data_IF_825642632913
#
_entry.id   IF_825642632913
#
_cell.length_a   1.000
_cell.length_b   1.000
_cell.length_c   1.000
_cell.angle_alpha   90.00
_cell.angle_beta   90.00
_cell.angle_gamma   90.00
#
_symmetry.space_group_name_H-M   'P 1'
#
loop_
_entity.id
_entity.type
_entity.pdbx_description
1 polymer ?
#
# COMPACT_ATOMS: atom_id res chain seq x y z
N UNK A 1 18.59 -0.45 31.08
CA UNK A 1 18.57 -1.42 29.70
C UNK A 1 18.31 0.26 28.71
N UNK A 2 18.88 1.18 28.00
CA UNK A 2 20.58 0.53 28.04
C UNK A 2 20.71 1.77 26.71
N UNK A 3 21.37 3.04 27.12
CA UNK A 3 21.61 4.02 26.29
C UNK A 3 22.18 4.01 24.47
N UNK A 4 21.00 3.48 23.57
CA UNK A 4 21.53 2.96 22.03
C UNK A 4 20.60 3.49 21.20
N UNK A 5 19.83 4.78 21.51
CA UNK A 5 19.41 5.58 20.01
C UNK A 5 20.30 7.21 20.01
N UNK A 6 21.43 6.85 19.00
CA UNK A 6 21.61 8.25 18.53
C UNK A 6 20.32 9.12 18.07
N UNK A 7 20.62 10.40 18.49
CA UNK A 7 19.75 11.47 18.18
C UNK A 7 18.99 11.62 16.89
N UNK A 8 19.66 11.44 15.87
CA UNK A 8 19.54 11.07 14.40
C UNK A 8 18.08 10.26 14.03
N UNK A 9 18.74 8.68 14.77
CA UNK A 9 17.52 8.36 14.46
C UNK A 9 16.37 8.13 14.92
N UNK A 10 16.34 8.80 16.25
CA UNK A 10 15.10 8.81 17.01
C UNK A 10 14.30 9.88 16.34
N UNK A 11 15.30 10.85 15.61
CA UNK A 11 14.34 12.07 15.20
C UNK A 11 13.50 11.37 13.58
N UNK A 12 14.28 10.43 13.02
CA UNK A 12 13.94 9.59 12.01
C UNK A 12 12.32 9.15 12.43
N UNK A 13 12.60 8.20 13.36
CA UNK A 13 11.49 7.35 13.28
C UNK A 13 10.33 8.65 13.81
N UNK A 14 10.65 9.45 14.20
CA UNK A 14 9.41 10.32 14.34
C UNK A 14 8.76 10.86 13.18
N UNK A 15 9.51 11.12 13.01
CA UNK A 15 9.43 11.79 11.54
C UNK A 15 8.34 10.60 10.63
N UNK A 16 9.16 9.52 10.63
CA UNK A 16 8.04 8.21 9.67
C UNK A 16 6.83 7.67 10.27
N UNK A 17 6.71 8.23 12.16
CA UNK A 17 5.67 8.71 12.59
C UNK A 17 4.37 9.01 12.40
N UNK A 18 4.81 10.07 11.83
CA UNK A 18 4.11 11.34 11.71
C UNK A 18 3.33 11.13 10.46
N UNK A 19 3.57 10.35 9.92
CA UNK A 19 2.99 9.88 7.88
C UNK A 19 2.13 9.25 8.82
N UNK A 20 0.64 9.10 7.44
CA UNK A 20 -0.51 8.42 8.16
C UNK A 20 -0.26 6.63 8.17
N UNK A 21 0.85 6.20 7.84
CA UNK A 21 0.90 4.78 7.90
C UNK A 21 1.60 4.62 9.38
N UNK A 22 2.91 5.44 9.64
CA UNK A 22 3.40 5.73 11.04
C UNK A 22 4.39 4.79 10.53
N UNK A 23 4.89 4.50 12.20
CA UNK A 23 6.06 3.82 12.45
C UNK A 23 6.26 3.95 13.36
N UNK A 24 6.02 3.47 14.45
CA UNK A 24 5.59 3.10 16.13
C UNK A 24 7.16 2.72 16.57
N UNK A 25 7.23 3.70 17.71
CA UNK A 25 8.84 3.04 18.01
C UNK A 25 9.37 2.12 18.58
N UNK A 26 9.89 1.22 18.35
CA UNK A 26 10.34 -0.09 18.94
C UNK A 26 12.01 -0.24 18.62
N UNK A 27 12.57 -0.95 19.36
CA UNK A 27 13.64 -1.44 19.29
C UNK A 27 14.13 -2.38 17.94
N UNK A 28 13.07 -3.08 17.62
CA UNK A 28 13.24 -3.69 16.70
C UNK A 28 13.11 -2.95 15.30
N UNK A 29 12.96 -1.14 15.04
CA UNK A 29 12.57 -0.48 14.34
C UNK A 29 13.85 0.67 13.92
N UNK A 30 14.42 0.28 15.68
CA UNK A 30 15.48 0.94 15.27
C UNK A 30 17.47 0.55 14.61
N UNK A 31 16.49 -1.14 15.28
CA UNK A 31 17.69 -1.96 14.45
C UNK A 31 17.74 -2.18 12.96
N UNK A 32 16.46 -1.92 12.35
CA UNK A 32 16.32 -2.01 11.28
C UNK A 32 16.41 -0.28 10.30
N UNK A 33 16.32 0.90 11.12
CA UNK A 33 16.97 1.87 10.48
C UNK A 33 18.24 1.71 10.78
N UNK A 34 18.76 1.46 11.32
CA UNK A 34 20.41 1.35 11.05
C UNK A 34 20.79 0.11 10.04
N UNK A 35 20.13 -0.76 9.27
CA UNK A 35 20.65 -1.03 8.57
C UNK A 35 20.53 -0.71 6.89
N UNK A 36 19.35 0.10 7.02
CA UNK A 36 18.65 1.14 5.92
C UNK A 36 19.50 2.67 5.57
N UNK A 37 19.93 2.90 6.93
CA UNK A 37 20.55 4.57 7.31
C UNK A 37 22.12 4.26 7.99
N UNK A 38 22.84 5.17 7.41
CA UNK A 38 24.20 5.95 7.79
C UNK A 38 23.03 7.00 8.92
N UNK A 39 24.32 7.26 10.21
CA UNK A 39 23.98 8.05 11.20
C UNK A 39 23.65 9.34 10.56
N UNK A 40 24.51 9.74 9.49
CA UNK A 40 23.96 10.82 8.63
C UNK A 40 22.58 11.20 7.46
N UNK A 41 22.62 10.11 7.31
CA UNK A 41 21.39 9.98 6.52
C UNK A 41 20.14 9.99 7.34
N UNK A 42 19.91 9.44 8.28
CA UNK A 42 18.85 9.71 8.83
C UNK A 42 18.64 10.57 9.67
N UNK A 43 19.47 11.42 10.21
CA UNK A 43 19.42 12.93 10.05
C UNK A 43 19.09 14.29 9.33
N UNK A 44 19.59 13.45 7.98
CA UNK A 44 19.20 14.43 6.43
C UNK A 44 17.41 13.82 6.33
N UNK A 45 17.19 12.53 6.30
CA UNK A 45 15.95 12.16 5.55
C UNK A 45 14.76 12.95 6.97
N UNK A 46 15.51 12.61 8.08
CA UNK A 46 14.46 13.06 9.49
C UNK A 46 13.76 14.52 9.27
N UNK A 47 14.86 15.64 8.55
CA UNK A 47 14.28 17.01 7.91
C UNK A 47 13.54 17.31 6.92
N UNK A 48 13.51 15.99 5.73
CA UNK A 48 12.75 16.57 4.78
C UNK A 48 11.53 16.51 4.50
N UNK A 49 10.47 17.24 4.19
CA UNK A 49 9.68 17.10 4.03
C UNK A 49 8.97 16.31 3.32
N UNK A 50 7.26 15.33 4.04
CA UNK A 50 6.58 14.64 3.64
C UNK A 50 5.94 14.08 2.66
N UNK A 51 5.81 15.35 1.81
CA UNK A 51 5.26 15.72 0.37
C UNK A 51 6.51 15.97 -1.03
N UNK A 52 5.83 16.14 -1.93
CA UNK A 52 7.02 16.71 -2.50
C UNK A 52 7.62 17.58 -2.29
N UNK A 53 9.20 17.45 -2.88
CA UNK A 53 10.02 18.37 -2.69
C UNK A 53 11.24 18.38 -4.07
N UNK A 54 12.07 19.58 -3.83
CA UNK A 54 12.55 19.89 -5.19
C UNK A 54 14.39 19.29 -4.57
N UNK A 55 15.10 19.34 -5.24
CA UNK A 55 16.82 19.71 -4.53
C UNK A 55 17.16 20.91 -3.95
N UNK A 56 16.54 22.27 -4.79
CA UNK A 56 16.88 23.42 -3.93
C UNK A 56 16.43 23.35 -2.78
N UNK A 57 15.37 22.90 -2.07
CA UNK A 57 14.20 22.93 -1.39
C UNK A 57 15.08 21.85 -0.33
N UNK A 58 15.89 20.95 -0.84
CA UNK A 58 16.44 20.00 0.33
C UNK A 58 17.79 20.30 0.87
N UNK A 59 18.47 21.48 -0.39
CA UNK A 59 19.64 22.00 -0.29
C UNK A 59 20.04 23.10 0.82
N UNK A 60 18.18 23.55 0.73
CA UNK A 60 17.96 24.56 2.17
C UNK A 60 18.54 24.19 3.39
N UNK A 61 17.48 23.07 3.30
CA UNK A 61 17.39 22.27 4.71
C UNK A 61 18.74 21.83 5.28
N UNK A 62 19.58 21.17 4.44
CA UNK A 62 20.37 20.83 4.77
C UNK A 62 21.71 21.62 4.87
N UNK A 63 21.24 22.65 4.51
CA UNK A 63 22.88 23.36 3.92
C UNK A 63 24.00 23.57 3.12
N UNK A 64 23.70 22.43 2.39
CA UNK A 64 24.64 22.37 1.28
C UNK A 64 24.34 22.74 0.17
N UNK A 65 25.60 22.65 -0.81
CA UNK A 65 25.22 23.27 -2.44
C UNK A 65 23.99 21.92 -2.82
N UNK A 66 23.34 22.33 -4.20
CA UNK A 66 22.64 21.98 -4.89
C UNK A 66 23.06 20.24 -5.49
N UNK A 67 24.40 20.70 -5.94
CA UNK A 67 25.36 19.52 -6.86
C UNK A 67 25.39 18.42 -6.01
N UNK A 68 26.33 18.61 -4.52
CA UNK A 68 26.16 17.79 -3.15
C UNK A 68 24.42 17.14 -3.00
N UNK A 69 23.54 17.84 -3.09
CA UNK A 69 22.18 17.43 -2.38
C UNK A 69 21.81 16.55 -3.28
N UNK A 70 21.84 16.84 -4.64
CA UNK A 70 21.74 15.94 -5.42
C UNK A 70 22.50 14.71 -5.86
N UNK A 71 23.27 14.75 -5.19
CA UNK A 71 24.19 13.27 -5.54
C UNK A 71 23.61 12.28 -4.03
N UNK A 72 23.41 13.28 -2.46
CA UNK A 72 23.13 12.49 -1.41
C UNK A 72 21.33 11.98 -2.03
N UNK A 73 20.49 12.89 -2.69
CA UNK A 73 18.92 12.47 -2.93
C UNK A 73 19.47 10.65 -3.86
N UNK A 74 20.15 10.76 -4.90
CA UNK A 74 20.33 10.03 -5.95
C UNK A 74 20.42 8.65 -5.12
N UNK A 75 21.63 8.88 -3.91
CA UNK A 75 21.83 7.73 -3.60
C UNK A 75 20.67 7.35 -2.99
N UNK A 76 19.78 8.11 -2.02
CA UNK A 76 18.85 7.30 -1.27
C UNK A 76 18.02 6.78 -1.89
N UNK A 77 17.60 7.74 -3.11
CA UNK A 77 16.76 7.03 -4.11
C UNK A 77 17.05 5.74 -5.15
N UNK A 78 18.39 5.35 -4.96
CA UNK A 78 19.02 4.00 -5.21
C UNK A 78 18.90 3.19 -4.53
N UNK A 79 18.60 3.32 -2.59
CA UNK A 79 18.55 2.69 -1.55
C UNK A 79 16.91 2.35 -1.41
N UNK A 80 15.85 2.90 -2.40
CA UNK A 80 14.52 3.13 -2.25
C UNK A 80 13.58 3.20 -1.33
N UNK A 81 15.17 4.02 -0.70
CA UNK A 81 14.37 5.50 0.85
C UNK A 81 13.46 6.44 0.03
N UNK A 82 13.49 7.01 -1.57
CA UNK A 82 13.33 8.21 -1.82
C UNK A 82 12.53 7.32 -3.63
N UNK A 83 11.55 7.80 -3.37
CA UNK A 83 11.31 8.48 -5.04
C UNK A 83 11.39 9.73 -5.68
N UNK A 84 12.16 8.95 -7.07
CA UNK A 84 12.13 10.27 -8.05
C UNK A 84 11.39 10.53 -9.14
N UNK A 85 11.20 11.58 -9.55
CA UNK A 85 10.05 11.67 -10.52
C UNK A 85 10.63 12.96 -11.53
N UNK A 86 10.69 13.11 -12.56
CA UNK A 86 10.99 13.84 -13.98
C UNK A 86 10.06 14.15 -14.53
N UNK A 87 9.58 15.48 -14.94
CA UNK A 87 9.25 15.36 -16.08
C UNK A 87 10.33 16.54 -16.76
N UNK A 88 9.75 16.94 -18.34
CA UNK A 88 11.02 17.81 -19.04
C UNK A 88 11.33 19.58 -18.39
N UNK A 89 10.23 20.05 -17.47
CA UNK A 89 10.67 21.41 -16.79
C UNK A 89 11.10 20.83 -15.11
N UNK A 90 10.49 19.57 -14.52
CA UNK A 90 10.43 19.19 -12.94
C UNK A 90 11.22 18.22 -12.63
N UNK A 91 11.95 18.48 -11.64
CA UNK A 91 12.97 17.15 -10.83
C UNK A 91 12.33 17.31 -9.51
N UNK A 92 11.68 16.35 -9.11
CA UNK A 92 11.32 16.03 -7.29
C UNK A 92 11.06 14.80 -7.34
N UNK A 93 11.13 14.61 -5.40
CA UNK A 93 11.56 13.87 -4.70
C UNK A 93 10.57 13.76 -3.85
N UNK A 94 9.88 12.64 -3.03
CA UNK A 94 9.30 11.95 -2.17
C UNK A 94 10.40 10.85 -1.42
N UNK A 95 10.00 11.02 0.30
CA UNK A 95 10.15 10.52 1.28
C UNK A 95 9.10 9.05 0.57
N UNK A 96 9.86 7.57 0.35
CA UNK A 96 8.75 6.16 0.48
C UNK A 96 8.16 6.11 1.30
N UNK A 97 6.67 6.02 1.75
CA UNK A 97 6.29 4.90 2.76
C UNK A 97 6.86 4.20 3.60
N UNK A 98 6.78 3.99 4.68
CA UNK A 98 7.16 2.19 5.48
C UNK A 98 6.60 1.40 5.17
N UNK A 99 5.45 0.88 4.31
CA UNK A 99 4.76 0.11 3.94
C UNK A 99 3.07 0.47 3.29
N UNK A 100 3.33 0.63 1.89
CA UNK A 100 4.54 -0.54 0.83
C UNK A 100 5.07 0.69 0.16
N UNK A 101 6.74 0.36 0.54
CA UNK A 101 7.70 1.13 0.67
C UNK A 101 8.79 0.51 0.71
N UNK A 102 9.69 1.82 1.42
CA UNK A 102 11.61 0.93 1.17
C UNK A 102 11.72 -0.44 1.97
N UNK A 103 10.63 -0.84 3.43
CA UNK A 103 10.61 -1.83 3.68
C UNK A 103 10.83 -3.35 2.74
N UNK A 104 9.59 -3.15 1.84
CA UNK A 104 9.07 -4.04 0.24
C UNK A 104 10.46 -3.87 -0.75
N UNK A 105 10.87 -2.72 -0.74
CA UNK A 105 11.70 -2.43 -1.67
C UNK A 105 13.50 -2.82 -1.26
N UNK A 106 13.96 -3.13 -0.34
CA UNK A 106 15.09 -3.80 -0.17
C UNK A 106 14.65 -4.93 -0.14
N UNK A 107 13.60 -6.23 0.01
CA UNK A 107 13.90 -7.11 -0.12
C UNK A 107 13.61 -7.70 -1.26
N UNK A 108 12.74 -6.49 -1.78
CA UNK A 108 12.27 -7.32 -3.52
C UNK A 108 13.30 -7.33 -4.65
N UNK A 109 14.58 -6.80 -4.36
CA UNK A 109 15.97 -6.65 -5.19
C UNK A 109 16.72 -8.18 -4.33
N UNK A 110 17.66 -8.02 -4.88
CA UNK A 110 18.76 -9.00 -5.10
C UNK A 110 20.28 -8.42 -5.52
N UNK A 111 20.53 -7.39 -5.39
CA UNK A 111 21.61 -5.96 -5.61
C UNK A 111 22.46 -6.25 -4.73
N UNK A 112 22.60 -7.01 -3.52
CA UNK A 112 23.83 -6.76 -2.29
C UNK A 112 23.47 -5.76 -1.56
N UNK A 113 22.57 -4.64 -1.93
CA UNK A 113 22.75 -3.15 -0.89
C UNK A 113 22.46 -3.75 0.64
N UNK A 114 21.32 -4.95 0.72
CA UNK A 114 21.09 -5.21 2.20
C UNK A 114 21.13 -6.34 2.55
N UNK A 115 21.41 -6.67 3.79
CA UNK A 115 21.41 -7.77 4.34
C UNK A 115 20.11 -8.33 4.64
N UNK A 116 19.74 -9.20 3.78
CA UNK A 116 18.27 -9.93 3.55
C UNK A 116 17.52 -10.81 5.12
N UNK A 117 19.16 -11.47 5.30
CA UNK A 117 18.40 -12.09 6.30
C UNK A 117 18.47 -11.42 7.69
N UNK A 118 19.20 -10.52 7.96
CA UNK A 118 18.66 -9.52 9.47
C UNK A 118 17.91 -9.22 8.88
N UNK A 119 17.59 -8.27 7.73
CA UNK A 119 16.19 -7.43 7.64
C UNK A 119 14.85 -8.20 7.70
N UNK A 120 15.24 -9.84 7.23
CA UNK A 120 13.65 -10.74 7.22
C UNK A 120 13.96 -10.79 8.88
N UNK A 121 14.76 -11.42 9.77
CA UNK A 121 14.16 -11.57 11.23
C UNK A 121 13.97 -10.85 11.78
N UNK A 122 14.16 -8.86 11.51
CA UNK A 122 13.72 -7.76 11.99
C UNK A 122 12.26 -7.56 11.62
N UNK A 123 12.33 -7.77 10.14
CA UNK A 123 11.18 -7.01 10.02
C UNK A 123 10.17 -8.74 10.35
N UNK A 124 10.13 -9.77 10.82
CA UNK A 124 9.37 -10.62 11.04
C UNK A 124 9.03 -10.20 12.80
N UNK A 125 10.05 -10.12 12.80
CA UNK A 125 9.93 -9.51 14.62
C UNK A 125 8.69 -7.93 14.86
N UNK A 126 9.30 -7.21 13.97
CA UNK A 126 8.70 -5.57 14.15
C UNK A 126 6.94 -6.10 13.42
N UNK A 127 6.90 -6.70 12.40
CA UNK A 127 5.52 -6.91 11.92
C UNK A 127 4.79 -7.80 12.28
N UNK A 128 5.35 -9.03 12.81
CA UNK A 128 4.68 -10.21 12.80
C UNK A 128 4.56 -10.45 14.46
N UNK A 129 5.31 -10.51 14.81
CA UNK A 129 6.02 -10.58 16.20
C UNK A 129 5.30 -9.32 17.07
N UNK A 130 5.87 -7.83 16.88
CA UNK A 130 5.32 -7.05 17.81
C UNK A 130 4.22 -6.14 16.51
N UNK A 131 3.14 -6.34 17.57
CA UNK A 131 1.47 -6.28 16.66
C UNK A 131 1.59 -4.72 16.85
N UNK A 132 1.77 -3.69 17.31
CA UNK A 132 2.13 -2.09 17.04
C UNK A 132 1.78 -1.62 15.34
N UNK A 133 2.42 -1.82 14.75
CA UNK A 133 3.24 -1.53 13.74
C UNK A 133 1.73 -1.92 12.42
N UNK A 134 2.00 -3.29 12.60
CA UNK A 134 0.62 -3.52 11.52
C UNK A 134 -0.48 -3.16 12.23
N UNK A 135 -1.04 -3.38 13.08
CA UNK A 135 -2.62 -2.92 13.96
C UNK A 135 -2.74 -1.71 13.01
N UNK A 136 -1.36 -0.40 13.14
CA UNK A 136 -1.74 0.62 12.96
C UNK A 136 -1.84 0.69 11.19
N UNK A 137 -1.28 0.20 10.27
CA UNK A 137 -1.17 0.06 9.50
C UNK A 137 -2.46 -0.62 8.21
N UNK A 138 -3.16 -1.95 9.24
CA UNK A 138 -4.49 -2.44 8.80
C UNK A 138 -5.91 -1.76 9.13
N UNK A 139 -5.48 -0.82 10.45
CA UNK A 139 -6.93 -0.01 10.69
C UNK A 139 -6.47 1.93 9.89
N UNK A 140 -5.65 1.71 8.55
CA UNK A 140 -5.82 3.40 8.26
C UNK A 140 -6.91 3.54 7.54
N UNK A 141 -7.45 4.22 7.58
CA UNK A 141 -8.81 4.84 6.38
C UNK A 141 -8.55 6.23 5.50
N UNK A 142 -8.90 5.96 4.52
CA UNK A 142 -8.68 4.44 3.67
C UNK A 142 -7.64 3.72 3.98
N UNK A 143 -8.17 2.80 3.24
CA UNK A 143 -6.91 1.21 3.60
C UNK A 143 -5.74 1.68 2.59
N UNK A 144 -4.81 0.64 2.64
CA UNK A 144 -3.56 1.04 1.80
C UNK A 144 -3.75 0.23 0.58
N UNK A 145 -4.46 -0.98 1.22
CA UNK A 145 -4.60 -1.67 -0.23
C UNK A 145 -6.43 -1.84 -0.18
N UNK A 146 -6.22 -2.94 -1.53
CA UNK A 146 -8.05 -3.52 -1.82
C UNK A 146 -7.38 -5.02 -2.57
N UNK A 147 -8.66 -5.47 -2.32
CA UNK A 147 -8.34 -7.11 -3.00
C UNK A 147 -9.22 -6.89 -4.37
N UNK A 148 -8.69 -7.25 -5.58
CA UNK A 148 -9.49 -7.49 -6.61
C UNK A 148 -9.75 -8.97 -7.26
N UNK A 149 -10.86 -8.92 -7.28
CA UNK A 149 -11.60 -9.74 -7.57
C UNK A 149 -11.04 -11.23 -9.05
N UNK A 150 -10.96 -12.34 -8.94
CA UNK A 150 -10.34 -13.37 -10.07
C UNK A 150 -11.67 -12.66 -11.11
N UNK A 151 -11.83 -11.71 -12.09
CA UNK A 151 -12.31 -11.50 -13.13
C UNK A 151 -12.99 -12.77 -13.61
N UNK A 152 -12.73 -13.96 -13.90
CA UNK A 152 -13.33 -14.78 -14.75
C UNK A 152 -14.62 -15.33 -13.89
N UNK A 153 -14.54 -15.26 -12.67
CA UNK A 153 -15.78 -15.71 -11.82
C UNK A 153 -16.79 -14.62 -11.70
N UNK A 154 -16.82 -13.33 -12.65
CA UNK A 154 -18.17 -12.67 -12.31
C UNK A 154 -18.83 -13.17 -13.33
N UNK A 155 -19.70 -12.99 -12.91
CA UNK A 155 -20.86 -13.53 -13.52
C UNK A 155 -21.43 -12.89 -14.72
N UNK A 156 -21.90 -12.78 -15.52
CA UNK A 156 -22.18 -12.09 -17.15
C UNK A 156 -23.04 -11.03 -16.68
N UNK A 157 -24.14 -11.11 -15.79
CA UNK A 157 -25.22 -9.75 -15.52
C UNK A 157 -24.14 -8.63 -14.79
N UNK A 158 -22.86 -8.81 -14.39
CA UNK A 158 -21.97 -8.08 -13.88
C UNK A 158 -21.07 -7.71 -14.38
N UNK A 159 -20.62 -8.51 -15.63
CA UNK A 159 -19.57 -8.28 -16.46
C UNK A 159 -19.76 -6.55 -17.37
N UNK A 160 -21.21 -6.36 -17.41
CA UNK A 160 -21.57 -5.10 -17.65
C UNK A 160 -21.27 -3.31 -16.70
N UNK A 161 -21.41 -3.83 -15.29
CA UNK A 161 -21.04 -2.44 -14.50
C UNK A 161 -19.62 -3.03 -12.89
N UNK A 162 -19.13 -3.92 -13.69
CA UNK A 162 -17.65 -3.68 -13.31
C UNK A 162 -16.68 -2.89 -13.55
N UNK A 163 -16.44 -1.96 -12.93
CA UNK A 163 -15.32 -0.72 -13.21
C UNK A 163 -13.94 -0.81 -13.53
N UNK A 164 -13.31 -0.17 -14.54
CA UNK A 164 -12.25 -0.55 -15.04
C UNK A 164 -11.35 -0.55 -14.13
N UNK A 165 -11.01 0.20 -12.96
CA UNK A 165 -10.32 0.26 -11.26
C UNK A 165 -10.33 -0.82 -11.10
N UNK A 166 -11.59 -1.99 -10.33
CA UNK A 166 -11.72 -3.13 -10.28
C UNK A 166 -11.16 -4.37 -10.95
N UNK A 167 -10.54 -4.12 -12.02
CA UNK A 167 -10.23 -5.03 -13.08
C UNK A 167 -8.42 -5.17 -13.25
N UNK A 168 -7.39 -6.02 -12.24
CA UNK A 168 -6.86 -6.20 -12.37
C UNK A 168 -5.73 -6.00 -13.45
N UNK A 169 -6.83 -6.74 -14.74
CA UNK A 169 -6.07 -6.53 -16.02
C UNK A 169 -5.97 -5.55 -16.85
N UNK A 170 -7.23 -4.97 -16.83
CA UNK A 170 -7.13 -3.77 -16.97
C UNK A 170 -6.22 -2.14 -16.78
N UNK A 171 -5.76 -2.37 -15.74
CA UNK A 171 -4.80 -2.10 -15.26
C UNK A 171 -3.43 -1.99 -15.70
N UNK A 172 -3.19 -3.58 -15.35
CA UNK A 172 -1.85 -3.90 -16.04
C UNK A 172 -1.96 -3.49 -17.45
N UNK A 173 -3.07 -3.61 -18.76
CA UNK A 173 -3.11 -3.15 -19.72
C UNK A 173 -2.74 -1.78 -19.75
N UNK A 174 -3.44 -0.98 -18.79
CA UNK A 174 -3.58 0.60 -19.26
C UNK A 174 -1.85 1.10 -18.66
N UNK A 175 -1.63 0.47 -17.83
CA UNK A 175 -0.40 1.20 -17.18
C UNK A 175 0.52 1.98 -17.98
N UNK A 176 0.98 2.95 -17.69
CA UNK A 176 2.00 3.46 -18.91
C UNK A 176 3.98 2.94 -18.45
N UNK A 177 4.12 2.45 -17.43
CA UNK A 177 5.03 1.01 -17.11
C UNK A 177 4.76 0.12 -15.94
N UNK A 178 5.43 -0.90 -16.86
CA UNK A 178 5.42 -1.62 -15.92
C UNK A 178 6.34 -2.43 -15.65
N UNK A 179 7.07 -2.94 -13.77
CA UNK A 179 7.87 -3.72 -13.58
C UNK A 179 7.48 -4.55 -12.93
N UNK A 180 8.49 -5.69 -13.13
CA UNK A 180 8.40 -7.14 -12.24
C UNK A 180 9.70 -7.27 -10.80
N UNK A 181 9.55 -7.63 -9.66
CA UNK A 181 10.52 -7.93 -8.86
C UNK A 181 10.00 -9.28 -7.96
N UNK A 182 11.02 -9.65 -7.13
CA UNK A 182 10.99 -10.77 -5.56
C UNK A 182 9.40 -10.31 -5.10
N UNK A 183 8.59 -11.38 -5.05
CA UNK A 183 7.56 -11.11 -3.72
C UNK A 183 8.41 -10.73 -2.86
N UNK A 184 8.38 -9.63 -1.85
CA UNK A 184 8.65 -8.84 -0.75
C UNK A 184 8.42 -10.02 0.69
N UNK A 185 6.91 -10.56 0.48
CA UNK A 185 6.70 -11.55 1.84
C UNK A 185 7.47 -13.01 1.48
N UNK A 186 7.43 -13.21 0.28
CA UNK A 186 8.22 -14.97 -0.03
C UNK A 186 9.69 -14.59 -0.37
N UNK A 187 9.89 -13.67 -0.58
CA UNK A 187 11.67 -13.73 -0.52
C UNK A 187 12.19 -13.39 1.22
N UNK A 188 11.64 -12.72 1.87
CA UNK A 188 11.38 -12.07 3.15
C UNK A 188 11.19 -13.98 4.21
N UNK A 189 10.19 -14.63 3.58
CA UNK A 189 10.23 -16.03 4.14
C UNK A 189 11.03 -17.07 3.64
N UNK A 190 12.19 -16.72 2.84
CA UNK A 190 12.94 -17.47 2.08
C UNK A 190 14.14 -17.64 3.04
N UNK A 191 14.67 -16.37 3.37
CA UNK A 191 15.76 -16.26 4.27
C UNK A 191 15.42 -16.40 5.73
N UNK A 192 14.00 -16.40 6.20
CA UNK A 192 13.61 -17.29 7.31
C UNK A 192 13.31 -18.60 6.83
N UNK A 193 14.07 -19.73 6.26
CA UNK A 193 14.01 -21.03 5.70
C UNK A 193 12.11 -21.31 5.82
N UNK A 194 11.30 -20.85 5.13
CA UNK A 194 9.80 -21.28 5.46
C UNK A 194 9.32 -20.26 4.19
N UNK A 195 10.02 -19.91 3.19
CA UNK A 195 8.99 -19.58 1.82
C UNK A 195 7.83 -20.81 1.42
N UNK A 196 7.51 -20.74 0.62
CA UNK A 196 6.66 -21.61 -0.34
C UNK A 196 6.93 -21.92 -1.36
N UNK A 197 6.84 -22.53 -2.61
CA UNK A 197 7.35 -22.92 -3.83
C UNK A 197 6.61 -21.99 -5.25
N UNK A 198 5.80 -21.08 -4.67
CA UNK A 198 4.97 -20.12 -5.68
C UNK A 198 6.15 -18.80 -6.02
N UNK A 199 6.30 -18.69 -7.69
CA UNK A 199 7.20 -18.35 -8.31
C UNK A 199 7.67 -16.96 -7.72
N UNK A 200 8.72 -17.01 -7.62
CA UNK A 200 9.29 -15.35 -6.74
C UNK A 200 8.89 -13.82 -7.27
N UNK A 201 9.17 -13.89 -8.74
CA UNK A 201 9.15 -12.44 -9.58
C UNK A 201 7.69 -12.96 -9.82
N UNK A 202 6.77 -12.35 -9.29
CA UNK A 202 5.61 -11.34 -9.37
C UNK A 202 4.98 -10.64 -8.76
N UNK A 203 5.42 -9.75 -8.20
CA UNK A 203 5.26 -8.31 -7.61
C UNK A 203 5.81 -7.32 -8.50
N UNK A 204 4.18 -6.81 -9.19
CA UNK A 204 4.48 -5.84 -10.12
C UNK A 204 3.96 -4.19 -9.29
N UNK A 205 5.04 -3.56 -10.44
CA UNK A 205 5.06 -1.64 -9.79
C UNK A 205 4.76 -1.10 -10.69
N UNK A 206 4.09 -0.43 -11.22
CA UNK A 206 3.44 0.02 -12.20
C UNK A 206 3.19 1.94 -12.33
N UNK A 207 3.07 2.49 -13.42
CA UNK A 207 3.22 3.83 -13.60
C UNK A 207 4.78 4.43 -12.75
N UNK A 208 4.31 5.67 -12.30
CA UNK A 208 5.17 6.37 -11.96
C UNK A 208 6.48 6.05 -10.86
N UNK A 209 5.80 5.00 -10.14
CA UNK A 209 6.31 4.16 -8.76
C UNK A 209 7.29 3.20 -9.81
N UNK A 210 7.18 3.11 -10.87
CA UNK A 210 7.81 1.84 -11.06
C UNK A 210 8.66 2.37 -12.31
N UNK A 211 7.99 3.39 -12.98
CA UNK A 211 9.84 4.79 -13.68
C UNK A 211 10.93 4.50 -12.65
N UNK A 212 10.58 4.78 -11.08
CA UNK A 212 11.91 5.32 -10.48
C UNK A 212 12.58 4.02 -10.23
N UNK A 213 11.54 3.06 -9.87
CA UNK A 213 12.14 1.39 -8.94
C UNK A 213 13.14 1.06 -10.15
N UNK A 214 12.90 1.58 -11.77
CA UNK A 214 13.48 0.44 -12.65
C UNK A 214 14.55 1.59 -12.88
N UNK A 215 14.95 3.12 -12.78
CA UNK A 215 16.16 3.53 -12.83
C UNK A 215 16.96 3.79 -11.90
N UNK A 216 16.72 2.92 -10.79
CA UNK A 216 17.38 2.79 -9.74
C UNK A 216 18.07 0.97 -9.63
N UNK A 217 17.13 0.36 -10.17
CA UNK A 217 17.74 -0.99 -10.97
C UNK A 217 16.94 -1.81 -8.91
N UNK A 218 15.77 -1.57 -8.96
CA UNK A 218 15.49 -2.06 -7.94
C UNK A 218 14.58 -2.99 -8.12
N UNK A 219 13.45 -2.75 -9.69
CA UNK A 219 12.60 -3.48 -10.48
C UNK A 219 13.16 -3.58 -11.95
N UNK A 220 12.50 -4.70 -12.49
CA UNK A 220 12.73 -5.37 -14.06
C UNK A 220 11.82 -4.76 -14.88
N UNK A 221 12.79 -3.65 -15.31
CA UNK A 221 10.84 -3.51 -16.59
C UNK A 221 10.55 -4.56 -17.39
N UNK A 222 9.29 -4.88 -17.86
CA UNK A 222 8.19 -6.10 -18.59
C UNK A 222 7.52 -5.32 -19.27
N UNK A 223 7.37 -5.85 -20.22
CA UNK A 223 6.23 -5.58 -20.77
C UNK A 223 4.51 -5.42 -20.42
N UNK A 224 3.73 -4.72 -20.68
CA UNK A 224 1.93 -5.27 -20.25
C UNK A 224 1.54 -6.66 -20.49
N UNK A 225 2.20 -6.80 -21.98
CA UNK A 225 1.89 -8.25 -21.65
C UNK A 225 2.58 -9.41 -21.25
N UNK A 226 3.77 -9.22 -20.76
CA UNK A 226 4.63 -10.29 -19.30
C UNK A 226 3.58 -9.92 -18.43
N UNK A 227 3.28 -8.55 -17.61
CA UNK A 227 2.85 -8.72 -16.50
C UNK A 227 1.24 -9.35 -16.56
N UNK A 228 0.48 -9.52 -17.88
CA UNK A 228 -0.60 -10.23 -17.75
C UNK A 228 -0.68 -11.47 -17.78
N UNK A 229 0.42 -12.03 -18.42
CA UNK A 229 1.23 -13.74 -18.50
C UNK A 229 1.43 -14.00 -16.87
N UNK A 230 2.09 -12.78 -16.23
CA UNK A 230 2.29 -12.72 -14.79
C UNK A 230 0.80 -13.33 -13.92
N UNK A 231 0.24 -12.52 -14.06
CA UNK A 231 -1.03 -12.14 -13.63
C UNK A 231 -2.09 -13.40 -13.65
N UNK A 232 -2.21 -13.88 -15.14
CA UNK A 232 -2.43 -15.24 -15.63
C UNK A 232 -1.87 -16.39 -14.82
N UNK A 233 -1.06 -16.65 -14.80
CA UNK A 233 -0.11 -17.34 -13.73
C UNK A 233 -0.53 -17.80 -12.57
N UNK A 234 -0.54 -16.42 -11.53
CA UNK A 234 -0.77 -16.00 -10.45
C UNK A 234 -2.63 -16.60 -9.74
N UNK A 235 -2.93 -16.13 -10.59
CA UNK A 235 -4.81 -16.58 -10.82
C UNK A 235 -4.71 -18.05 -10.73
N UNK A 236 -4.02 -19.19 -11.76
CA UNK A 236 -4.10 -20.33 -12.18
C UNK A 236 -3.53 -20.93 -11.02
N UNK A 237 -2.38 -20.71 -9.98
CA UNK A 237 -1.72 -20.82 -8.64
C UNK A 237 -3.17 -20.86 -7.74
N UNK A 238 -3.95 -19.78 -7.49
CA UNK A 238 -4.51 -19.55 -6.58
C UNK A 238 -4.43 -18.42 -5.51
N UNK A 239 -3.22 -17.42 -6.15
CA UNK A 239 -3.04 -16.52 -5.56
C UNK A 239 -3.85 -15.07 -5.40
N UNK A 240 -3.96 -14.15 -4.33
CA UNK A 240 -4.76 -13.33 -4.44
C UNK A 240 -4.06 -12.18 -5.13
N UNK A 241 -4.75 -11.09 -5.70
CA UNK A 241 -4.71 -10.05 -6.27
C UNK A 241 -4.87 -8.87 -5.19
N UNK A 242 -3.92 -8.55 -4.75
CA UNK A 242 -3.70 -6.91 -3.74
C UNK A 242 -3.34 -6.05 -4.37
N UNK A 243 -3.78 -4.46 -4.26
CA UNK A 243 -3.30 -3.60 -5.27
C UNK A 243 -3.43 -2.17 -4.13
N UNK A 244 -2.60 -1.45 -4.89
CA UNK A 244 -2.90 -0.05 -4.28
C UNK A 244 -4.46 0.48 -4.32
N UNK A 245 -5.43 0.84 -3.59
CA UNK A 245 -6.05 1.49 -2.79
C UNK A 245 -6.93 2.80 -3.72
N UNK A 246 -6.49 2.63 -5.12
CA UNK A 246 -7.15 4.08 -5.81
C UNK A 246 -7.17 3.96 -7.35
N UNK A 247 -8.11 4.45 -7.59
CA UNK A 247 -9.08 4.34 -9.11
C UNK A 247 -7.57 4.67 -10.08
N UNK A 248 -7.36 6.01 -10.05
CA UNK A 248 -6.04 6.14 -11.70
C UNK A 248 -4.87 5.75 -10.59
N UNK A 249 -4.24 5.76 -11.76
CA UNK A 249 -2.95 4.98 -11.60
C UNK A 249 -2.08 4.18 -10.51
N UNK A 250 -2.73 3.12 -10.68
CA UNK A 250 -2.79 2.25 -9.51
C UNK A 250 -0.59 2.06 -9.39
N UNK A 251 -0.37 2.21 -8.71
CA UNK A 251 1.26 1.74 -8.10
C UNK A 251 1.21 0.44 -8.52
N UNK A 252 1.14 -0.32 -8.34
CA UNK A 252 1.22 -1.66 -7.78
C UNK A 252 0.23 -3.00 -7.39
N UNK A 253 0.45 -3.97 -7.99
CA UNK A 253 -0.26 -5.37 -7.37
C UNK A 253 0.47 -6.39 -7.16
N UNK A 254 0.15 -7.05 -6.11
CA UNK A 254 1.01 -7.87 -5.21
C UNK A 254 0.43 -9.34 -5.90
N UNK A 255 0.84 -10.41 -6.39
CA UNK A 255 0.24 -11.78 -5.81
C UNK A 255 0.64 -12.52 -4.62
N UNK A 256 -0.77 -12.58 -3.96
CA UNK A 256 -0.19 -13.02 -3.07
C UNK A 256 -0.66 -14.33 -2.21
N UNK A 257 0.25 -15.30 -2.13
CA UNK A 257 -0.23 -16.41 -1.41
C UNK A 257 -0.65 -16.33 0.23
N UNK A 258 -1.24 -17.70 0.62
CA UNK A 258 -1.93 -17.27 2.08
C UNK A 258 -0.61 -17.36 3.23
N UNK A 259 0.04 -18.48 2.43
CA UNK A 259 1.08 -18.78 3.68
C UNK A 259 2.28 -17.92 3.90
N UNK A 260 2.60 -16.84 2.67
CA UNK A 260 3.61 -15.76 3.20
C UNK A 260 3.35 -14.21 3.17
N UNK A 261 2.29 -13.94 2.83
CA UNK A 261 1.74 -12.61 2.89
C UNK A 261 1.52 -11.95 4.05
N UNK A 262 2.37 -11.22 4.47
CA UNK A 262 2.02 -10.05 5.61
C UNK A 262 0.79 -9.54 6.03
N UNK A 263 0.13 -9.16 4.83
CA UNK A 263 -0.97 -8.46 4.99
C UNK A 263 -2.33 -9.40 4.79
N UNK A 264 -2.16 -10.56 4.44
CA UNK A 264 -3.34 -11.64 4.72
C UNK A 264 -3.24 -11.98 5.85
N UNK A 265 -1.65 -12.75 6.59
CA UNK A 265 -1.74 -12.98 7.83
C UNK A 265 -1.86 -11.94 8.63
N UNK A 266 -1.72 -10.59 9.04
CA UNK A 266 -2.35 -9.90 9.95
C UNK A 266 -4.29 -9.91 9.51
N UNK A 267 -4.67 -9.86 8.42
CA UNK A 267 -6.30 -10.23 8.29
C UNK A 267 -6.29 -11.28 8.91
N UNK A 268 -5.79 -12.22 9.23
CA UNK A 268 -6.39 -13.69 10.03
C UNK A 268 -6.11 -13.29 11.39
N UNK A 269 -4.97 -12.74 11.91
CA UNK A 269 -4.49 -12.92 13.11
C UNK A 269 -5.54 -11.47 13.66
N UNK A 270 -6.10 -10.27 13.33
CA UNK A 270 -5.75 -9.25 13.92
C UNK A 270 -7.17 -8.68 13.99
N UNK A 271 -8.22 -9.96 13.14
CA UNK A 271 -9.43 -9.83 13.01
C UNK A 271 -10.04 -9.29 11.19
N UNK A 272 -11.29 -8.96 11.47
CA UNK A 272 -11.97 -8.68 10.00
C UNK A 272 -11.99 -7.19 9.51
N UNK A 273 -11.10 -6.99 8.67
CA UNK A 273 -11.51 -5.18 8.06
C UNK A 273 -12.23 -5.28 6.79
N UNK A 274 -13.52 -4.89 7.13
CA UNK A 274 -14.58 -4.95 5.69
C UNK A 274 -13.94 -3.97 4.53
N UNK A 275 -13.04 -2.91 5.04
CA UNK A 275 -12.86 -2.07 4.22
C UNK A 275 -11.72 -2.47 3.14
N UNK A 276 -10.78 -3.76 3.45
CA UNK A 276 -9.78 -4.24 2.48
C UNK A 276 -10.40 -5.16 2.21
N UNK A 277 -11.08 -5.79 1.33
CA UNK A 277 -12.22 -6.54 0.88
C UNK A 277 -12.82 -5.76 -0.94
N UNK A 278 -12.73 -6.72 -1.93
CA UNK A 278 -13.46 -6.65 -3.28
C UNK A 278 -15.07 -6.43 -2.92
N UNK A 279 -15.54 -5.24 -4.20
CA UNK A 279 -17.06 -4.92 -4.31
C UNK A 279 -17.35 -6.40 -4.65
N UNK A 280 -16.96 -7.57 -4.26
CA UNK A 280 -17.93 -8.79 -4.67
C UNK A 280 -17.52 -9.51 -3.68
N UNK A 281 -18.17 -10.72 -3.62
CA UNK A 281 -18.55 -11.66 -1.98
C UNK A 281 -19.02 -12.68 -2.67
N UNK A 282 -18.27 -14.07 -2.22
CA UNK A 282 -18.96 -15.01 -2.66
C UNK A 282 -19.82 -15.44 -1.77
N UNK A 283 -21.03 -16.25 -3.09
CA UNK A 283 -21.80 -17.11 -2.55
C UNK A 283 -22.18 -18.58 -2.89
N UNK A 284 -22.33 -19.63 -1.90
CA UNK A 284 -22.23 -20.74 -2.09
C UNK A 284 -23.73 -21.42 -1.86
N UNK A 285 -24.32 -21.91 -3.54
CA UNK A 285 -25.85 -22.24 -3.83
C UNK A 285 -25.47 -23.65 -2.92
N UNK A 286 -24.73 -24.67 -2.68
CA UNK A 286 -25.04 -25.62 -1.83
C UNK A 286 -25.64 -26.54 -2.77
N UNK A 287 -26.69 -26.67 -3.85
CA UNK A 287 -26.95 -27.44 -4.60
C UNK A 287 -26.63 -28.45 -5.09
N UNK A 288 -24.54 -28.25 -5.57
CA UNK A 288 -24.30 -28.97 -6.24
C UNK A 288 -22.47 -29.22 -5.47
N UNK A 289 -22.78 -29.17 -4.02
CA UNK A 289 -21.58 -29.81 -2.90
C UNK A 289 -21.53 -30.85 -3.50
N UNK A 290 -20.18 -31.28 -3.32
CA UNK A 290 -19.57 -32.72 -3.66
C UNK A 290 -18.43 -33.09 -2.37
N UNK A 291 -18.40 -32.07 -1.39
CA UNK A 291 -17.62 -32.23 -0.36
C UNK A 291 -16.00 -32.19 -0.85
N UNK A 292 -15.58 -32.04 -2.28
CA UNK A 292 -14.05 -32.06 -2.00
C UNK A 292 -13.08 -31.41 -1.60
N UNK A 293 -13.54 -30.19 -0.47
CA UNK A 293 -12.77 -29.45 0.35
C UNK A 293 -11.31 -28.69 -0.42
N UNK A 294 -11.62 -28.51 -1.74
CA UNK A 294 -10.91 -27.57 -2.40
C UNK A 294 -10.98 -26.18 -2.18
N UNK A 295 -12.31 -25.78 -1.85
CA UNK A 295 -12.66 -24.35 -1.63
C UNK A 295 -11.89 -23.61 -0.44
N UNK A 296 -12.30 -24.51 0.76
CA UNK A 296 -11.41 -24.47 2.06
C UNK A 296 -9.83 -24.82 1.97
N UNK A 297 -9.60 -25.02 1.44
CA UNK A 297 -8.08 -25.07 1.41
C UNK A 297 -7.45 -24.06 0.38
N UNK A 298 -8.07 -23.74 -0.48
CA UNK A 298 -7.61 -22.50 -1.31
C UNK A 298 -8.31 -20.59 -0.55
N UNK A 299 -9.31 -21.14 0.10
CA UNK A 299 -9.82 -19.67 0.83
C UNK A 299 -8.34 -19.17 1.22
N UNK A 300 -7.45 -18.10 0.95
CA UNK A 300 -6.57 -16.79 1.86
C UNK A 300 -6.89 -16.83 3.18
N UNK A 301 -7.96 -16.53 3.85
CA UNK A 301 -8.67 -15.66 4.92
C UNK A 301 -9.49 -16.91 5.52
N UNK A 302 -9.32 -17.89 5.46
CA UNK A 302 -9.84 -19.52 6.20
C UNK A 302 -11.42 -19.02 6.43
N UNK A 303 -12.09 -18.49 5.12
CA UNK A 303 -13.62 -18.11 5.45
C UNK A 303 -14.58 -18.87 5.09
N UNK A 304 -14.12 -20.19 4.77
CA UNK A 304 -14.94 -21.34 4.48
C UNK A 304 -14.80 -22.62 5.28
N UNK A 305 -15.76 -23.16 5.89
CA UNK A 305 -15.76 -24.04 6.34
C UNK A 305 -17.02 -25.32 5.68
N UNK A 306 -16.39 -26.71 5.67
CA UNK A 306 -17.09 -28.02 4.73
C UNK A 306 -18.01 -28.72 6.25
N UNK A 307 -19.35 -28.37 5.71
CA UNK A 307 -20.17 -29.38 6.25
C UNK A 307 -20.83 -30.40 5.93
N UNK A 308 -21.42 -30.75 6.67
CA UNK A 308 -22.45 -32.75 6.38
C UNK A 308 -23.71 -32.38 7.01
N UNK A 309 -24.99 -32.80 6.44
CA UNK A 309 -26.28 -32.42 6.92
C UNK A 309 -26.83 -33.74 6.03
N UNK A 310 -27.34 -34.78 6.77
CA UNK A 310 -28.55 -35.52 5.90
C UNK A 310 -27.40 -36.54 4.77
N UNK A 311 -26.59 -36.53 4.68
CA UNK A 311 -25.86 -37.18 3.62
C UNK A 311 -25.31 -36.37 2.52
N UNK A 312 -25.41 -35.38 2.84
CA UNK A 312 -25.46 -34.20 1.75
C UNK A 312 -23.96 -33.00 2.49
N UNK A 313 -23.13 -32.79 1.50
CA UNK A 313 -22.06 -31.99 2.19
C UNK A 313 -22.31 -30.14 1.40
N UNK A 314 -22.28 -29.60 2.36
CA UNK A 314 -22.49 -28.31 1.96
C UNK A 314 -20.82 -27.34 2.60
N UNK A 315 -20.96 -25.89 2.02
CA UNK A 315 -19.85 -25.17 2.67
C UNK A 315 -20.59 -24.07 3.55
N UNK A 316 -20.25 -23.61 4.27
CA UNK A 316 -20.77 -22.23 4.84
C UNK A 316 -19.48 -21.22 4.82
N UNK A 317 -19.51 -20.08 4.37
CA UNK A 317 -18.96 -18.89 4.52
C UNK A 317 -19.03 -17.80 5.34
N UNK A 318 -18.30 -17.46 6.20
CA UNK A 318 -18.16 -16.52 7.01
C UNK A 318 -18.00 -15.05 5.95
N UNK A 319 -19.14 -14.51 5.80
CA UNK A 319 -19.10 -13.24 4.88
C UNK A 319 -18.63 -12.32 5.57
N UNK A 320 -17.98 -12.00 6.68
CA UNK A 320 -17.14 -11.42 7.67
C UNK A 320 -15.66 -11.07 7.11
N UNK A 321 -15.05 -12.40 7.33
CA UNK A 321 -13.80 -12.56 6.66
C UNK A 321 -13.87 -12.77 5.21
N UNK A 322 -14.93 -13.01 4.59
CA UNK A 322 -14.47 -13.03 2.82
C UNK A 322 -14.05 -12.20 2.64
N UNK A 323 -12.97 -11.65 1.87
CA UNK A 323 -12.25 -10.08 0.86
C UNK A 323 -12.66 -10.47 0.10
N UNK A 324 -13.46 -11.58 -0.49
CA UNK A 324 -14.10 -11.36 -1.74
C UNK A 324 -13.08 -11.93 -3.03
N UNK A 325 -11.89 -12.32 -3.12
CA UNK A 325 -11.17 -12.80 -4.18
C UNK A 325 -11.45 -13.75 -5.15
N UNK A 326 -12.64 -13.91 -4.48
CA UNK A 326 -13.04 -15.09 -5.95
C UNK A 326 -11.64 -16.63 -6.20
N UNK A 327 -11.14 -16.65 -5.56
CA UNK A 327 -10.17 -17.81 -5.24
C UNK A 327 -10.88 -18.73 -5.56
N UNK A 328 -12.13 -19.32 -4.31
CA UNK A 328 -12.73 -20.20 -4.01
C UNK A 328 -13.65 -20.85 -5.34
N UNK A 329 -14.59 -19.61 -5.72
CA UNK A 329 -15.04 -19.76 -6.97
C UNK A 329 -14.69 -20.38 -8.30
N UNK A 330 -13.15 -19.70 -8.52
CA UNK A 330 -12.26 -20.13 -9.64
C UNK A 330 -12.08 -21.84 -9.44
N UNK A 331 -11.37 -22.27 -8.14
CA UNK A 331 -11.31 -23.71 -8.71
C UNK A 331 -12.34 -24.61 -7.69
N UNK A 332 -13.43 -24.11 -7.81
CA UNK A 332 -14.96 -25.03 -7.93
C UNK A 332 -15.17 -25.60 -9.14
N UNK A 333 -14.91 -27.08 -9.66
CA UNK A 333 -15.49 -27.58 -10.55
C UNK A 333 -16.65 -27.68 -11.06
N UNK A 334 -17.57 -27.49 -9.61
CA UNK A 334 -18.79 -28.29 -9.90
C UNK A 334 -19.80 -26.46 -9.74
N UNK A 335 -19.13 -25.31 -10.10
CA UNK A 335 -19.97 -24.14 -10.03
C UNK A 335 -21.10 -24.23 -8.71
N UNK A 336 -20.80 -24.75 -7.58
CA UNK A 336 -21.14 -24.73 -6.34
C UNK A 336 -20.83 -22.65 -5.78
N UNK A 337 -20.12 -21.83 -6.00
CA UNK A 337 -19.78 -20.77 -5.45
C UNK A 337 -19.52 -19.93 -6.94
N UNK A 338 -20.66 -18.84 -6.54
CA UNK A 338 -20.59 -17.93 -7.54
C UNK A 338 -20.36 -16.24 -6.81
N UNK A 339 -19.57 -15.44 -7.59
CA UNK A 339 -19.57 -13.85 -6.54
C UNK A 339 -20.57 -13.12 -7.23
N UNK A 340 -20.71 -12.45 -5.80
CA UNK A 340 -22.09 -11.47 -6.34
C UNK A 340 -21.51 -9.87 -6.00
N UNK A 341 -22.02 -9.18 -6.55
CA UNK A 341 -21.61 -7.58 -6.24
C UNK A 341 -22.60 -7.39 -4.89
N UNK A 342 -21.46 -6.96 -3.84
CA UNK A 342 -21.90 -6.33 -2.39
C UNK A 342 -22.69 -5.07 -2.63
N UNK A 343 -23.70 -5.18 -1.56
CA UNK A 343 -24.87 -3.79 -1.62
C UNK A 343 -24.01 -2.77 -1.47
N UNK A 344 -23.23 -2.70 -0.44
CA UNK A 344 -22.02 -1.28 -0.01
C UNK A 344 -20.78 -1.69 -0.22
N UNK A 345 -20.79 -0.74 -1.01
CA UNK A 345 -19.57 -0.44 -2.09
C UNK A 345 -18.47 0.33 -0.83
N UNK A 346 -17.29 -0.43 -1.18
CA UNK A 346 -16.03 0.22 -0.86
C UNK A 346 -15.47 2.01 -1.47
N UNK A 347 -15.66 2.52 -0.38
CA UNK A 347 -15.01 3.49 -0.70
C UNK A 347 -13.81 3.85 -1.10
N UNK A 348 -13.59 3.83 -2.55
CA UNK A 348 -11.81 4.03 -3.11
C UNK A 348 -11.55 5.20 -3.73
N UNK A 349 -10.05 6.28 -3.00
CA UNK A 349 -9.95 7.26 -3.45
C UNK A 349 -9.50 7.52 -5.17
N UNK A 350 -9.82 8.70 -5.41
CA UNK A 350 -9.27 8.52 -7.18
C UNK A 350 -7.93 8.85 -7.26
N UNK A 351 -6.83 9.06 -6.44
CA UNK A 351 -5.38 8.88 -6.85
C UNK A 351 -4.67 8.85 -4.87
N UNK A 352 -3.24 8.75 -5.11
CA UNK A 352 -2.30 8.60 -3.99
C UNK A 352 -2.28 9.35 -3.43
N UNK A 353 -2.54 10.84 -4.12
CA UNK A 353 -2.80 12.19 -3.07
C UNK A 353 -4.14 12.48 -2.33
N UNK A 354 -5.42 11.90 -2.91
CA UNK A 354 -6.45 11.83 -2.00
C UNK A 354 -6.34 10.89 -0.84
N UNK A 355 -6.08 9.14 -1.46
CA UNK A 355 -5.75 8.95 -0.62
C UNK A 355 -5.01 9.25 1.18
N UNK A 356 -3.64 9.36 0.85
CA UNK A 356 -2.94 10.15 1.39
C UNK A 356 -3.33 11.22 2.48
N UNK A 357 -4.17 12.22 1.92
CA UNK A 357 -4.85 13.45 2.78
C UNK A 357 -5.55 12.70 3.06
N UNK A 358 -6.89 12.04 2.83
CA UNK A 358 -8.19 11.50 3.79
C UNK A 358 -7.72 10.95 4.92
N UNK A 359 -6.41 9.52 4.44
CA UNK A 359 -5.90 9.03 5.36
C UNK A 359 -5.25 9.95 6.74
N UNK A 360 -4.59 10.98 6.36
CA UNK A 360 -4.17 12.22 7.40
C UNK A 360 -5.77 13.23 8.29
N UNK A 361 -6.24 13.21 7.42
CA UNK A 361 -7.68 13.68 7.83
C UNK A 361 -8.38 12.56 8.87
N UNK A 362 -8.08 11.31 8.87
CA UNK A 362 -8.47 10.20 9.70
C UNK A 362 -8.20 10.37 10.71
N UNK A 363 -7.00 10.41 10.87
CA UNK A 363 -5.97 10.11 11.82
C UNK A 363 -5.92 11.36 12.83
N UNK A 364 -6.09 12.26 12.32
CA UNK A 364 -6.21 13.96 12.72
C UNK A 364 -4.22 14.27 12.65
N UNK A 365 -3.76 13.97 11.43
CA UNK A 365 -2.91 14.08 11.03
C UNK A 365 -2.04 15.51 9.90
N UNK A 366 -3.63 15.76 9.59
CA UNK A 366 -3.18 17.10 8.61
C UNK A 366 -2.11 18.17 8.67
N UNK A 367 -2.18 18.43 9.83
CA UNK A 367 -1.38 19.82 9.99
C UNK A 367 0.63 19.16 9.84
N UNK A 368 0.46 17.92 9.90
CA UNK A 368 1.55 17.51 9.74
C UNK A 368 2.47 17.64 8.27
N UNK A 369 1.13 17.31 7.41
CA UNK A 369 1.06 17.39 5.48
C UNK A 369 1.21 18.89 5.21
N UNK A 370 0.58 19.72 6.09
CA UNK A 370 0.47 21.38 6.34
C UNK A 370 1.27 22.26 6.29
N UNK A 371 1.75 22.06 7.74
CA UNK A 371 2.82 22.95 8.29
C UNK A 371 4.12 21.92 8.47
N UNK A 372 4.49 21.46 7.64
CA UNK A 372 5.86 20.15 6.95
C UNK A 372 6.90 21.34 7.25
N UNK A 373 7.15 22.80 6.67
CA UNK A 373 8.00 23.61 6.68
C UNK A 373 8.24 24.37 7.91
N UNK A 374 9.12 24.03 8.92
CA UNK A 374 9.21 25.00 10.01
C UNK A 374 9.40 26.09 9.76
N UNK A 375 9.37 27.01 8.90
CA UNK A 375 9.85 28.50 8.82
C UNK A 375 8.48 29.54 8.24
N UNK A 376 7.18 28.86 8.44
CA UNK A 376 6.08 29.78 8.57
C UNK A 376 5.20 29.73 9.79
N UNK A 377 5.05 30.20 10.63
CA UNK A 377 4.49 30.43 12.30
C UNK A 377 4.36 31.74 12.31
N UNK A 378 2.53 32.27 12.24
CA UNK A 378 2.06 33.20 12.11
C UNK A 378 1.28 33.02 13.45
N UNK A 379 1.33 32.41 14.66
CA UNK A 379 0.97 32.02 15.77
C UNK A 379 -1.19 32.06 15.69
N UNK A 380 -1.34 33.22 15.04
CA UNK A 380 -2.64 33.38 14.63
C UNK A 380 -3.64 32.70 13.36
N UNK A 381 -2.97 32.67 12.50
CA UNK A 381 -3.63 30.93 11.51
C UNK A 381 -3.55 29.57 12.18
N UNK A 382 -2.54 29.69 13.15
CA UNK A 382 -3.21 27.97 13.78
C UNK A 382 -4.21 27.88 14.81
N UNK A 383 -4.74 29.23 15.25
CA UNK A 383 -5.29 29.16 16.45
C UNK A 383 -6.74 29.49 15.38
N UNK A 384 -6.72 30.12 14.74
CA UNK A 384 -8.08 29.83 13.73
C UNK A 384 -8.51 29.02 12.87
N UNK A 385 -7.44 28.59 12.30
CA UNK A 385 -7.65 26.77 11.60
C UNK A 385 -8.13 25.54 12.69
N UNK A 386 -6.96 25.85 14.17
CA UNK A 386 -7.59 24.58 14.90
C UNK A 386 -8.94 24.90 15.83
N UNK A 387 -9.02 25.62 15.75
CA UNK A 387 -10.37 26.32 16.23
C UNK A 387 -11.60 25.70 15.33
N UNK A 388 -11.51 25.48 14.24
CA UNK A 388 -12.66 24.97 13.77
C UNK A 388 -12.63 23.60 13.47
N UNK A 389 -11.60 22.69 13.40
CA UNK A 389 -10.98 21.27 13.61
C UNK A 389 -11.46 20.88 14.35
N UNK A 390 -10.81 21.19 15.84
CA UNK A 390 -10.80 20.81 17.29
C UNK A 390 -11.93 20.86 17.97
N UNK A 391 -12.69 21.84 17.58
CA UNK A 391 -14.76 22.05 18.29
C UNK A 391 -15.70 21.06 17.85
N UNK A 392 -15.43 20.23 16.96
CA UNK A 392 -16.55 19.04 15.78
C UNK A 392 -16.14 18.03 16.84
N UNK A 393 -17.79 17.54 17.53
CA UNK A 393 -17.77 16.13 17.88
C UNK A 393 -17.81 15.16 17.31
N UNK A 394 -17.22 13.94 18.14
CA UNK A 394 -16.83 12.68 16.90
C UNK A 394 -18.11 12.42 15.95
N UNK A 395 -19.49 12.45 16.40
CA UNK A 395 -20.55 12.14 15.56
C UNK A 395 -20.56 13.22 14.42
N UNK A 396 -19.83 14.68 14.87
CA UNK A 396 -20.43 15.84 13.57
C UNK A 396 -18.87 15.23 12.93
N UNK A 397 -17.74 15.14 13.11
CA UNK A 397 -16.73 14.77 12.59
C UNK A 397 -16.25 13.71 11.42
N UNK A 398 -17.58 12.50 11.62
CA UNK A 398 -17.92 11.62 10.87
C UNK A 398 -18.58 12.02 9.69
N UNK A 399 -20.10 13.07 9.84
CA UNK A 399 -20.45 13.47 9.17
C UNK A 399 -19.97 14.54 7.80
N UNK A 400 -19.35 15.61 9.02
CA UNK A 400 -18.58 16.72 8.39
C UNK A 400 -17.55 15.78 7.30
N UNK A 401 -17.17 14.48 7.42
CA UNK A 401 -16.21 13.91 6.42
C UNK A 401 -16.45 13.96 4.83
N UNK A 402 -17.91 13.68 4.81
CA UNK A 402 -18.76 13.84 3.18
C UNK A 402 -18.48 15.04 2.75
N UNK A 403 -18.81 16.52 3.59
CA UNK A 403 -19.29 17.30 2.85
C UNK A 403 -17.57 18.32 3.05
N UNK A 404 -17.22 18.09 3.83
CA UNK A 404 -15.47 19.25 4.22
C UNK A 404 -15.05 18.11 3.31
N UNK A 405 -14.77 17.03 3.28
CA UNK A 405 -13.88 16.43 1.67
C UNK A 405 -13.94 16.83 0.63
N UNK A 406 -15.37 17.24 -0.04
CA UNK A 406 -15.20 18.39 -1.30
C UNK A 406 -14.67 19.42 -1.38
N UNK A 407 -15.15 20.05 -0.15
CA UNK A 407 -14.69 22.05 0.08
C UNK A 407 -13.02 21.78 0.35
N UNK A 408 -12.98 20.89 1.01
CA UNK A 408 -11.52 20.91 1.29
C UNK A 408 -10.39 20.41 0.56
N UNK A 409 -10.95 19.99 -0.16
CA UNK A 409 -9.95 18.48 -1.53
C UNK A 409 -9.89 20.28 -2.18
N UNK A 410 -11.00 20.61 -2.48
CA UNK A 410 -10.79 21.61 -3.65
C UNK A 410 -10.42 22.91 -3.12
N UNK A 411 -10.08 22.86 -2.08
CA UNK A 411 -9.12 24.15 -1.44
C UNK A 411 -7.68 23.79 -1.54
N UNK A 412 -7.34 22.38 -0.89
CA UNK A 412 -5.97 21.66 -1.08
C UNK A 412 -5.36 21.65 -2.73
N UNK A 413 -6.16 21.47 -3.67
CA UNK A 413 -5.78 21.51 -4.92
C UNK A 413 -5.53 22.77 -5.58
N UNK A 414 -5.56 24.13 -4.56
CA UNK A 414 -5.22 25.06 -5.37
C UNK A 414 -3.83 25.92 -4.16
N UNK A 415 -3.41 24.56 -3.74
CA UNK A 415 -2.03 24.69 -2.91
C UNK A 415 -0.59 24.67 -3.58
N UNK A 416 0.25 25.15 -3.49
CA UNK A 416 1.82 24.68 -4.22
C UNK A 416 1.92 23.28 -3.87
N UNK A 417 1.63 22.62 -2.88
CA UNK A 417 1.78 21.10 -2.87
C UNK A 417 1.08 20.23 -3.72
N UNK A 418 -0.22 20.83 -3.92
CA UNK A 418 -1.14 19.91 -4.99
C UNK A 418 -0.53 20.23 -6.50
N UNK A 419 0.32 22.00 -6.65
CA UNK A 419 0.48 22.05 -8.11
C UNK A 419 2.08 21.51 -8.42
N UNK A 420 2.68 20.68 -7.45
CA UNK A 420 3.56 19.92 -7.92
C UNK A 420 3.50 18.53 -8.21
N UNK A 421 2.53 18.30 -7.30
CA UNK A 421 1.69 16.54 -7.82
C UNK A 421 1.40 16.85 -8.62
N UNK A 422 0.64 17.38 -9.18
CA UNK A 422 -0.90 17.49 -10.77
C UNK A 422 0.54 17.71 -11.56
N UNK A 423 1.58 18.49 -11.89
CA UNK A 423 2.76 18.92 -13.07
C UNK A 423 4.03 17.27 -12.88
N UNK A 424 3.53 16.39 -11.94
CA UNK A 424 4.47 15.55 -11.89
C UNK A 424 3.29 14.29 -12.42
N UNK A 425 2.52 13.61 -11.78
CA UNK A 425 1.25 12.96 -12.40
C UNK A 425 0.27 13.15 -13.50
N UNK A 426 -0.04 14.22 -13.50
CA UNK A 426 -1.06 14.59 -13.86
C UNK A 426 -0.86 15.19 -15.82
N UNK A 427 0.28 15.50 -15.38
CA UNK A 427 1.11 16.88 -16.80
C UNK A 427 -0.23 17.78 -17.28
N UNK A 428 -0.57 18.82 -15.75
CA UNK A 428 -1.75 19.69 -16.55
C UNK A 428 -3.06 18.78 -17.00
N UNK A 429 -3.41 17.62 -17.27
CA UNK A 429 -5.22 16.67 -17.32
C UNK A 429 -5.32 17.20 -15.75
N UNK A 430 -6.81 17.76 -16.48
CA UNK A 430 -7.40 17.91 -15.51
C UNK A 430 -8.42 16.63 -14.36
N UNK A 431 -7.96 16.76 -13.31
CA UNK A 431 -8.52 15.70 -12.66
C UNK A 431 -10.14 16.53 -11.65
N UNK A 432 -10.65 15.50 -11.97
CA UNK A 432 -11.94 16.44 -11.00
C UNK A 432 -12.36 15.54 -9.46
N UNK A 433 -12.39 16.20 -8.82
CA UNK A 433 -12.55 16.10 -7.49
C UNK A 433 -14.25 16.34 -6.89
#
# INVERSE_FOLDING_TARGET
MGHINSRSYLKLQKRLDDAPQGAPESESLYKILKVFFTKEEAGLVSVLPMNFFTIEKAAKLWKKKEGETEEILNKLAGKGILFDFSNKKIRAFIVTPTMAGFFEFAIMRTDGKFDHQILSELFYQYINTEEDYIKKVFTINPPLDRIFVHEEVIQKKDKTIVLDFERASKIIKEASFVTVSNCYCRHKKEHLGTACDNPQKVCLTLNKAAESLAKHGIAEKISNEEGLKILKECKGLGLVQLGDNIQNDVNWICNCCSCCCDGLSAYRRLGYNPKIESNFISNPSNDKCTGCNICVKKCPVEAIKLKSNNNKFYIEIDKQRCIGCGVCARFCSFENIKMERREKLNFIPIDTFERYIVGAIDKGEVQNLLFDNYTLWTHEMLRRFLGIILNLKPAKRLLATKQMRSIFMNTLTKTGKYELFDKIFNNGRKVKY
#
